data_IF_289592775429
#
_entry.id   IF_289592775429
#
_cell.length_a   1.000
_cell.length_b   1.000
_cell.length_c   1.000
_cell.angle_alpha   90.00
_cell.angle_beta   90.00
_cell.angle_gamma   90.00
#
_symmetry.space_group_name_H-M   'P 1'
#
loop_
_entity.id
_entity.type
_entity.pdbx_description
1 polymer ?
#
# COMPACT_ATOMS: atom_id res chain seq x y z
N UNK A 1 -17.31 14.89 7.78
CA UNK A 1 -16.27 13.97 8.05
C UNK A 1 -14.98 14.58 7.74
N UNK A 2 -14.67 15.28 5.91
CA UNK A 2 -13.66 16.38 5.21
C UNK A 2 -12.77 16.96 6.77
N UNK A 3 -13.30 17.35 7.97
CA UNK A 3 -12.94 18.15 9.13
C UNK A 3 -11.89 16.78 9.80
N UNK A 4 -12.54 15.83 10.05
CA UNK A 4 -12.10 14.97 10.80
C UNK A 4 -10.98 13.85 10.00
N UNK A 5 -10.63 14.10 8.86
CA UNK A 5 -9.68 13.26 7.99
C UNK A 5 -8.16 13.68 8.31
N UNK A 6 -7.80 14.37 8.72
CA UNK A 6 -6.90 15.43 9.51
C UNK A 6 -6.71 14.46 10.80
N UNK A 7 -7.58 14.90 11.53
CA UNK A 7 -7.38 13.97 12.98
C UNK A 7 -6.94 12.20 12.87
N UNK A 8 -7.79 11.54 11.98
CA UNK A 8 -7.86 10.50 11.57
C UNK A 8 -6.18 9.94 11.05
N UNK A 9 -5.92 10.46 9.92
CA UNK A 9 -4.63 10.68 9.89
C UNK A 9 -3.40 10.60 10.86
N UNK A 10 -3.70 12.24 11.69
CA UNK A 10 -2.36 12.53 12.86
C UNK A 10 -2.86 11.23 14.31
N UNK A 11 -3.73 10.28 13.86
CA UNK A 11 -3.90 9.27 15.02
C UNK A 11 -3.26 8.14 14.92
N UNK A 12 -3.43 7.54 13.59
CA UNK A 12 -3.34 6.66 12.98
C UNK A 12 -1.66 6.88 12.48
N UNK A 13 -1.05 7.55 12.21
CA UNK A 13 0.45 8.07 12.16
C UNK A 13 1.49 7.92 13.50
N UNK A 14 0.54 8.35 15.09
CA UNK A 14 1.07 8.12 15.66
C UNK A 14 1.14 6.85 16.76
N UNK A 15 0.50 6.15 16.25
CA UNK A 15 0.00 4.78 16.62
C UNK A 15 0.86 3.79 15.83
N UNK A 16 1.54 4.24 14.30
CA UNK A 16 2.23 3.85 13.82
C UNK A 16 3.77 4.17 14.02
N UNK A 17 4.17 5.00 14.99
CA UNK A 17 5.16 5.78 15.47
C UNK A 17 5.81 6.45 13.96
N UNK A 18 5.10 7.37 12.77
CA UNK A 18 5.24 7.72 12.23
C UNK A 18 4.52 9.87 11.87
N UNK A 19 5.30 10.50 11.45
CA UNK A 19 4.46 11.90 11.50
C UNK A 19 3.81 11.39 10.88
N UNK A 20 2.82 12.49 10.74
CA UNK A 20 1.50 12.62 10.20
C UNK A 20 1.85 13.10 8.65
N UNK A 21 1.38 12.90 7.62
CA UNK A 21 1.33 13.49 6.50
C UNK A 21 0.58 14.98 6.53
N UNK A 22 0.60 15.75 5.50
CA UNK A 22 0.03 17.12 5.34
C UNK A 22 -1.36 17.01 4.62
N UNK A 23 -2.84 17.16 5.04
CA UNK A 23 -3.58 17.47 4.60
C UNK A 23 -3.34 18.21 3.55
N UNK A 24 -3.61 18.04 2.04
CA UNK A 24 -2.95 19.18 1.04
C UNK A 24 -4.57 19.68 0.78
N UNK A 25 -4.73 20.91 0.09
CA UNK A 25 -5.93 21.42 -0.55
C UNK A 25 -6.29 20.43 -1.61
N UNK A 26 -5.36 19.87 -2.17
CA UNK A 26 -5.73 19.31 -3.85
C UNK A 26 -6.33 17.56 -3.16
N UNK A 27 -5.59 17.22 -2.37
CA UNK A 27 -6.09 15.98 -2.06
C UNK A 27 -7.91 16.15 -1.56
N UNK A 28 -7.92 17.23 -0.41
CA UNK A 28 -9.74 17.42 -0.32
C UNK A 28 -10.38 17.77 -1.35
N UNK A 29 -10.10 18.17 -2.50
CA UNK A 29 -10.43 19.00 -3.60
C UNK A 29 -11.15 17.84 -4.35
N UNK A 30 -9.81 16.59 -4.69
CA UNK A 30 -9.91 15.45 -5.26
C UNK A 30 -11.02 14.46 -4.84
N UNK A 31 -11.08 14.24 -3.20
CA UNK A 31 -12.15 13.72 -2.58
C UNK A 31 -13.35 14.40 -2.54
N UNK A 32 -13.38 15.74 -3.05
CA UNK A 32 -14.86 15.99 -2.64
C UNK A 32 -15.01 15.99 -4.34
N UNK A 33 -14.20 15.55 -5.16
CA UNK A 33 -14.83 15.85 -6.88
C UNK A 33 -15.15 14.24 -6.76
N UNK A 34 -14.82 13.13 -6.37
CA UNK A 34 -14.37 11.69 -6.40
C UNK A 34 -15.82 11.23 -5.71
N UNK A 35 -16.39 11.95 -4.14
CA UNK A 35 -16.83 10.63 -3.35
C UNK A 35 -15.87 10.92 -1.88
N UNK A 36 -16.23 11.71 -1.28
CA UNK A 36 -15.73 11.64 0.20
C UNK A 36 -16.12 9.91 1.07
N UNK A 37 -15.18 9.73 1.85
CA UNK A 37 -15.29 8.16 2.40
C UNK A 37 -16.93 8.55 3.24
N UNK A 38 -17.59 7.92 2.22
CA UNK A 38 -19.30 7.52 3.52
C UNK A 38 -19.37 7.50 4.69
N UNK A 39 -18.19 6.24 4.59
CA UNK A 39 -18.30 5.63 6.71
C UNK A 39 -17.10 6.41 7.18
N UNK A 40 -16.61 6.20 8.66
CA UNK A 40 -15.31 6.27 9.35
C UNK A 40 -14.41 4.99 9.04
N UNK A 41 -15.24 4.16 8.71
CA UNK A 41 -14.18 2.39 8.11
C UNK A 41 -13.43 2.97 7.22
N UNK A 42 -14.63 3.10 5.86
CA UNK A 42 -13.50 3.83 4.24
C UNK A 42 -12.28 5.10 4.91
N UNK A 43 -12.91 5.91 5.75
CA UNK A 43 -11.85 7.10 5.87
C UNK A 43 -10.80 6.90 6.67
N UNK A 44 -11.09 5.54 7.75
CA UNK A 44 -9.92 4.84 7.85
C UNK A 44 -8.82 3.88 6.81
N UNK A 45 -9.79 3.48 5.96
CA UNK A 45 -8.83 2.73 5.00
C UNK A 45 -8.21 3.69 4.06
N UNK A 46 -8.62 4.79 3.56
CA UNK A 46 -8.11 5.96 2.76
C UNK A 46 -6.86 6.53 3.97
N UNK A 47 -7.36 6.85 4.94
CA UNK A 47 -6.33 7.34 5.74
C UNK A 47 -4.67 6.31 6.04
N UNK A 48 -5.14 4.62 5.85
CA UNK A 48 -3.99 3.84 6.26
C UNK A 48 -3.08 3.79 5.08
N UNK A 49 -4.27 3.77 3.71
CA UNK A 49 -3.27 3.94 2.57
C UNK A 49 -2.23 5.01 1.93
N UNK A 50 -3.01 6.28 2.35
CA UNK A 50 -2.10 7.63 2.39
C UNK A 50 -1.09 7.67 3.02
N UNK A 51 -0.70 6.84 4.58
CA UNK A 51 0.14 6.92 5.61
C UNK A 51 1.12 5.88 5.06
N UNK A 52 0.40 4.83 4.43
CA UNK A 52 1.02 3.78 3.27
C UNK A 52 2.09 4.49 2.03
N UNK A 53 1.60 5.13 1.45
CA UNK A 53 2.15 5.52 -0.04
C UNK A 53 2.79 6.76 0.74
N UNK A 54 2.67 7.62 1.06
CA UNK A 54 3.81 8.95 2.06
C UNK A 54 3.41 9.89 0.76
N UNK A 55 3.03 9.76 0.17
CA UNK A 55 2.43 10.98 -0.97
C UNK A 55 0.93 10.93 -1.61
N UNK A 56 0.31 12.45 -1.74
CA UNK A 56 -0.92 12.59 -2.40
C UNK A 56 -1.05 12.06 -3.23
N UNK A 57 -0.26 12.43 -4.32
CA UNK A 57 -0.04 12.07 -5.55
C UNK A 57 0.16 10.76 -6.42
N UNK A 58 0.67 9.81 -5.30
CA UNK A 58 0.70 8.41 -5.94
C UNK A 58 -0.71 8.18 -5.66
N UNK A 59 -1.03 8.37 -4.15
CA UNK A 59 -2.66 7.97 -3.69
C UNK A 59 -3.99 8.23 -4.94
N UNK A 60 -3.41 9.92 -5.17
CA UNK A 60 -4.37 10.15 -6.22
C UNK A 60 -4.35 9.37 -7.62
N UNK A 61 -3.06 8.99 -7.70
CA UNK A 61 -3.04 7.98 -9.39
C UNK A 61 -3.52 6.49 -9.29
N UNK A 62 -3.48 6.12 -7.75
CA UNK A 62 -3.87 4.57 -7.35
C UNK A 62 -5.61 5.19 -7.04
N UNK A 63 -6.07 5.80 -6.95
CA UNK A 63 -7.34 6.32 -6.78
C UNK A 63 -8.00 6.26 -8.33
N UNK A 64 -7.51 6.91 -8.94
CA UNK A 64 -7.88 7.30 -10.21
C UNK A 64 -7.84 5.76 -11.33
N UNK A 65 -6.97 4.96 -10.96
CA UNK A 65 -7.45 3.50 -11.41
C UNK A 65 -8.28 2.49 -11.24
N UNK A 66 -9.35 3.01 -9.92
CA UNK A 66 -10.68 2.06 -9.61
C UNK A 66 -9.77 1.37 -8.11
N UNK A 67 -10.63 0.61 -7.49
CA UNK A 67 -10.53 -0.55 -7.18
C UNK A 67 -10.24 -1.63 -7.61
N UNK A 68 -8.33 -1.87 -7.51
CA UNK A 68 -7.63 -3.09 -8.21
C UNK A 68 -7.98 -3.93 -7.61
N UNK A 69 -8.80 -4.98 -7.96
CA UNK A 69 -9.28 -6.42 -7.08
C UNK A 69 -8.36 -7.59 -6.83
N UNK A 70 -7.97 -6.95 -5.86
CA UNK A 70 -6.78 -7.75 -5.36
C UNK A 70 -7.65 -9.29 -5.28
N UNK A 71 -7.11 -9.91 -5.75
CA UNK A 71 -7.47 -11.56 -6.24
C UNK A 71 -6.30 -12.10 -5.03
N UNK A 72 -6.85 -12.37 -3.92
CA UNK A 72 -7.03 -12.58 -2.39
C UNK A 72 -7.66 -14.14 -3.10
N UNK A 73 -6.38 -14.80 -4.02
CA UNK A 73 -6.59 -16.48 -3.61
C UNK A 73 -5.97 -16.88 -2.24
N UNK A 74 -7.49 -17.71 -1.55
CA UNK A 74 -7.53 -18.27 -0.55
C UNK A 74 -6.23 -19.26 -0.25
N UNK A 75 -5.51 -19.63 0.33
CA UNK A 75 -4.75 -20.56 0.14
C UNK A 75 -5.00 -21.88 1.04
N UNK A 76 -5.96 -22.01 0.65
CA UNK A 76 -7.06 -23.71 1.67
C UNK A 76 -7.80 -23.87 -0.03
N UNK A 77 -7.39 -24.55 -0.67
CA UNK A 77 -8.40 -25.66 -2.02
C UNK A 77 -7.45 -26.72 -1.91
N UNK A 78 -7.55 -27.81 -1.10
CA UNK A 78 -7.24 -29.01 -1.44
C UNK A 78 -7.85 -29.73 -3.02
N UNK A 79 -6.93 -29.91 -3.54
CA UNK A 79 -7.36 -30.80 -5.17
C UNK A 79 -5.56 -30.07 -6.21
N UNK A 80 -5.29 -31.06 -6.04
CA UNK A 80 -4.21 -31.57 -6.95
C UNK A 80 -4.44 -31.57 -8.56
N UNK A 81 -3.46 -31.21 -8.92
CA UNK A 81 -2.90 -31.52 -10.63
C UNK A 81 -2.87 -29.67 -11.13
N UNK A 82 -1.95 -29.43 -11.84
CA UNK A 82 -1.04 -30.06 -11.71
C UNK A 82 -0.16 -28.79 -13.49
N UNK A 83 1.33 -28.49 -12.80
CA UNK A 83 1.76 -27.33 -13.70
C UNK A 83 3.02 -27.44 -13.60
N UNK A 84 3.36 -27.99 -15.12
CA UNK A 84 5.17 -28.74 -15.41
C UNK A 84 6.21 -27.66 -14.52
N UNK A 85 7.21 -28.26 -13.92
CA UNK A 85 8.49 -28.54 -13.52
C UNK A 85 9.39 -27.56 -15.05
N UNK A 86 9.53 -26.77 -14.94
CA UNK A 86 10.36 -25.93 -15.42
C UNK A 86 11.90 -25.97 -14.81
N UNK A 87 12.48 -27.20 -15.21
CA UNK A 87 13.61 -28.08 -14.80
C UNK A 87 14.74 -26.45 -15.23
N UNK A 88 15.10 -26.33 -13.19
CA UNK A 88 16.71 -25.25 -13.58
C UNK A 88 17.52 -26.28 -12.75
N UNK A 89 18.54 -27.11 -13.42
CA UNK A 89 19.54 -27.74 -13.29
C UNK A 89 20.40 -26.68 -12.15
N UNK A 90 20.25 -27.08 -10.97
CA UNK A 90 21.25 -26.17 -10.05
C UNK A 90 22.49 -26.58 -10.44
N UNK A 91 23.09 -25.20 -10.71
CA UNK A 91 24.70 -25.54 -11.00
C UNK A 91 25.13 -24.72 -10.36
N UNK A 92 26.07 -25.15 -8.98
CA UNK A 92 25.89 -24.97 -7.77
C UNK A 92 27.67 -24.05 -8.03
N UNK A 93 27.32 -22.58 -7.97
CA UNK A 93 28.46 -21.40 -8.07
C UNK A 93 27.77 -20.63 -6.37
N UNK A 94 28.73 -21.07 -5.28
CA UNK A 94 28.82 -20.38 -4.04
C UNK A 94 29.70 -19.04 -4.50
N UNK A 95 28.68 -17.82 -4.29
CA UNK A 95 29.52 -16.70 -4.21
C UNK A 95 28.97 -15.76 -3.42
N UNK A 96 30.06 -16.02 -2.33
CA UNK A 96 30.81 -15.49 -1.10
C UNK A 96 30.91 -13.93 -1.58
N UNK A 97 29.87 -12.75 -1.36
CA UNK A 97 30.07 -11.67 -1.39
C UNK A 97 31.18 -10.93 -0.59
N UNK A 98 32.31 -10.98 -1.01
CA UNK A 98 33.75 -10.00 -0.27
C UNK A 98 33.12 -8.35 -0.39
N UNK A 99 33.06 -7.64 0.64
CA UNK A 99 33.39 -6.46 0.98
C UNK A 99 34.75 -5.56 1.09
N UNK A 100 34.51 -4.84 -0.33
CA UNK A 100 35.98 -4.49 -0.22
C UNK A 100 36.12 -2.83 0.85
N UNK A 101 36.92 -2.90 1.47
CA UNK A 101 37.08 -1.71 1.92
C UNK A 101 37.69 -0.51 1.15
N UNK A 102 36.93 0.75 1.40
CA UNK A 102 37.85 1.98 0.55
C UNK A 102 38.78 2.65 1.60
N UNK A 103 39.95 2.83 1.14
CA UNK A 103 40.96 3.27 1.89
C UNK A 103 40.22 5.20 1.88
#
# INVERSE_FOLDING_TARGET
MAQMLGDVIALLAMKQRRAPLPVSPALLRSLWLRGFPENLAELESFARRFLFLGDARVLLAELRRGPTPIAFRPENSPGHSGIALAQRTESESEQECQCVPTN
#
